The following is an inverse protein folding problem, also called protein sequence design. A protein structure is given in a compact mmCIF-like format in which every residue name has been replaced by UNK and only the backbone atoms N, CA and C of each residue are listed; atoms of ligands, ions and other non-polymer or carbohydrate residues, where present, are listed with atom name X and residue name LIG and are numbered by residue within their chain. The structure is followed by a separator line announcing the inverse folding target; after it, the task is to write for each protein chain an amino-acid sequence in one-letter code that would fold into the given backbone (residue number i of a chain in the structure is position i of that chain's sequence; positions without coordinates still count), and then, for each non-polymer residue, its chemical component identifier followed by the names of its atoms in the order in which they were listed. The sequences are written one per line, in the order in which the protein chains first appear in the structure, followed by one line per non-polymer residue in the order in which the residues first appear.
data_IF_361242350850
#
_entry.id   IF_361242350850
#
_cell.length_a   1.000
_cell.length_b   1.000
_cell.length_c   1.000
_cell.angle_alpha   90.00
_cell.angle_beta   90.00
_cell.angle_gamma   90.00
#
_symmetry.space_group_name_H-M   'P 1'
#
loop_
_entity.id
_entity.type
_entity.pdbx_description
1 polymer ?
#
# COMPACT_ATOMS: atom_id res chain seq x y z
N UNK A 1 -27.00 30.82 5.76
CA UNK A 1 -26.89 29.30 6.78
C UNK A 1 -25.91 28.51 6.23
N UNK A 2 -25.13 28.40 7.70
CA UNK A 2 -23.71 27.64 7.21
C UNK A 2 -24.05 26.12 8.16
N UNK A 3 -23.68 25.10 7.45
CA UNK A 3 -24.12 24.09 7.41
C UNK A 3 -22.66 23.11 7.68
N UNK A 4 -22.66 22.67 9.03
CA UNK A 4 -21.27 21.62 9.83
C UNK A 4 -21.92 20.00 9.40
N UNK A 5 -20.81 19.73 9.22
CA UNK A 5 -20.21 18.38 8.46
C UNK A 5 -21.09 17.64 9.78
N UNK A 6 -21.51 16.51 9.83
CA UNK A 6 -22.24 15.42 10.82
C UNK A 6 -20.59 14.40 10.74
N UNK A 7 -20.68 13.73 11.68
CA UNK A 7 -19.57 13.23 12.22
C UNK A 7 -19.60 11.79 11.68
N UNK A 8 -21.28 11.38 11.28
CA UNK A 8 -21.42 10.07 10.71
C UNK A 8 -21.23 10.62 9.16
N UNK A 9 -21.54 11.39 8.60
CA UNK A 9 -21.18 12.18 7.29
C UNK A 9 -19.45 11.64 6.65
N UNK A 10 -19.61 10.77 6.23
CA UNK A 10 -18.26 10.10 5.98
C UNK A 10 -17.45 11.04 4.85
N UNK A 11 -19.01 10.98 4.01
CA UNK A 11 -18.03 11.76 2.40
C UNK A 11 -18.52 12.97 2.54
N UNK A 12 -17.10 13.49 1.86
CA UNK A 12 -16.52 14.95 2.40
C UNK A 12 -17.91 15.73 0.89
N UNK A 13 -19.12 16.58 2.07
CA UNK A 13 -19.67 17.28 1.17
C UNK A 13 -18.75 18.46 0.36
N UNK A 14 -19.67 18.64 -1.07
CA UNK A 14 -19.19 19.75 -1.82
C UNK A 14 -20.47 20.56 -2.47
N UNK A 15 -19.62 21.88 -2.69
CA UNK A 15 -20.44 22.90 -3.04
C UNK A 15 -21.75 22.33 -4.60
N UNK A 16 -22.87 22.54 -4.50
CA UNK A 16 -23.59 22.06 -5.77
C UNK A 16 -24.49 20.70 -5.21
N UNK A 17 -23.96 19.74 -3.92
CA UNK A 17 -24.36 18.88 -3.63
C UNK A 17 -26.01 18.73 -3.07
N UNK A 18 -26.94 18.15 -3.52
CA UNK A 18 -28.05 18.04 -3.00
C UNK A 18 -28.16 16.79 -1.62
N UNK A 19 -28.13 17.31 -0.37
CA UNK A 19 -28.04 17.00 0.64
C UNK A 19 -29.19 16.73 1.41
N UNK A 20 -29.16 15.64 2.54
CA UNK A 20 -30.44 15.69 3.31
C UNK A 20 -29.40 16.15 5.16
N UNK A 21 -30.56 17.63 5.65
CA UNK A 21 -30.18 18.06 6.68
C UNK A 21 -31.26 18.26 7.69
N UNK A 22 -30.43 18.32 9.21
CA UNK A 22 -31.37 18.80 9.98
C UNK A 22 -31.12 19.96 10.88
N UNK A 23 -31.80 20.42 11.10
CA UNK A 23 -31.80 21.65 11.54
C UNK A 23 -32.30 21.66 12.98
N UNK A 24 -31.85 22.29 13.87
CA UNK A 24 -32.10 22.52 15.57
C UNK A 24 -32.76 23.92 15.13
N UNK A 25 -33.96 24.09 16.67
CA UNK A 25 -34.67 25.44 16.60
C UNK A 25 -33.77 26.92 16.64
N UNK A 26 -32.45 26.42 17.53
CA UNK A 26 -31.89 27.25 18.18
C UNK A 26 -30.01 26.75 17.98
N UNK A 27 -30.27 26.22 17.13
CA UNK A 27 -29.08 25.21 16.95
C UNK A 27 -28.28 25.17 15.84
N UNK A 28 -26.93 24.52 14.98
CA UNK A 28 -26.33 24.59 13.77
C UNK A 28 -27.30 23.25 13.24
N UNK A 29 -27.27 23.58 11.73
CA UNK A 29 -27.89 23.18 10.80
C UNK A 29 -26.60 22.04 10.27
N UNK A 30 -26.62 21.01 10.30
CA UNK A 30 -26.04 19.61 10.13
C UNK A 30 -26.14 19.14 8.83
N UNK A 31 -24.99 18.86 7.54
CA UNK A 31 -25.17 17.74 6.70
C UNK A 31 -25.16 15.94 7.29
N UNK A 32 -25.52 15.54 6.91
CA UNK A 32 -26.40 14.50 7.50
C UNK A 32 -26.14 13.24 5.99
N UNK A 33 -26.45 13.52 4.95
CA UNK A 33 -26.20 12.83 3.80
C UNK A 33 -26.19 13.45 2.52
N UNK A 34 -25.39 13.35 1.65
CA UNK A 34 -25.41 13.51 0.43
C UNK A 34 -26.25 12.05 -0.83
N UNK A 35 -26.93 13.21 -1.01
CA UNK A 35 -28.30 12.60 -1.76
C UNK A 35 -27.85 12.35 -3.28
N UNK A 36 -27.33 13.32 -3.61
CA UNK A 36 -26.87 13.60 -5.40
C UNK A 36 -25.49 14.54 -5.49
N UNK A 37 -24.74 13.92 -6.54
CA UNK A 37 -23.71 14.93 -7.00
C UNK A 37 -23.97 15.81 -8.15
N UNK A 38 -24.13 16.74 -9.00
CA UNK A 38 -24.16 16.61 -10.55
C UNK A 38 -22.97 16.39 -11.12
N UNK A 39 -21.53 16.28 -10.96
CA UNK A 39 -20.46 16.14 -11.41
C UNK A 39 -19.95 14.91 -11.02
N UNK A 40 -19.07 14.11 -11.55
CA UNK A 40 -18.54 12.64 -11.38
C UNK A 40 -17.04 12.70 -11.01
N UNK A 41 -16.76 13.61 -9.65
CA UNK A 41 -15.41 13.52 -9.45
C UNK A 41 -15.33 12.50 -8.18
N UNK A 42 -13.86 12.62 -7.83
CA UNK A 42 -13.54 11.31 -6.97
C UNK A 42 -14.16 12.11 -4.76
N UNK A 43 -15.04 10.72 -4.65
CA UNK A 43 -15.50 11.06 -3.64
C UNK A 43 -14.02 10.99 -2.33
N UNK A 44 -14.13 11.74 -1.37
CA UNK A 44 -13.34 11.54 -0.57
C UNK A 44 -13.83 11.32 0.83
N UNK A 45 -13.62 10.14 1.44
CA UNK A 45 -14.40 9.67 2.36
C UNK A 45 -13.21 10.38 3.91
N UNK A 46 -13.96 10.75 4.82
CA UNK A 46 -13.08 10.97 6.09
C UNK A 46 -13.90 11.27 7.22
N UNK A 47 -13.20 11.21 8.40
CA UNK A 47 -13.97 11.62 10.12
C UNK A 47 -13.98 12.86 10.40
N UNK A 48 -14.91 13.76 10.57
CA UNK A 48 -14.18 15.17 10.73
C UNK A 48 -13.49 15.53 12.12
N UNK A 49 -12.81 15.94 12.50
CA UNK A 49 -12.30 16.28 13.84
C UNK A 49 -11.74 15.07 14.21
N UNK A 50 -11.27 14.05 13.88
CA UNK A 50 -10.80 12.50 13.96
C UNK A 50 -9.04 12.75 13.66
N UNK A 51 -8.41 12.62 14.61
CA UNK A 51 -6.61 11.83 13.94
C UNK A 51 -6.82 10.70 13.58
N UNK A 52 -7.23 10.08 13.12
CA UNK A 52 -7.44 8.46 13.28
C UNK A 52 -8.31 8.01 12.48
N UNK A 53 -8.59 6.62 11.70
CA UNK A 53 -9.83 6.05 11.21
C UNK A 53 -8.70 4.44 11.07
N UNK A 54 -9.80 3.64 11.73
CA UNK A 54 -9.79 2.15 11.37
C UNK A 54 -11.27 1.81 10.68
N UNK A 55 -10.38 0.43 9.87
CA UNK A 55 -11.65 -0.53 9.54
C UNK A 55 -11.62 -1.59 10.42
N UNK A 56 -12.59 -2.12 11.08
CA UNK A 56 -12.15 -3.18 11.97
C UNK A 56 -13.60 -4.01 11.83
N UNK A 57 -13.08 -5.81 10.62
CA UNK A 57 -14.33 -6.47 10.42
C UNK A 57 -13.14 -7.41 10.35
N UNK A 58 -13.86 -8.79 10.11
CA UNK A 58 -13.08 -10.06 9.92
C UNK A 58 -12.92 -10.03 8.40
N UNK A 59 -13.88 -9.80 7.29
CA UNK A 59 -13.22 -9.44 6.09
C UNK A 59 -13.43 -8.08 5.56
N UNK A 60 -12.35 -7.54 4.81
CA UNK A 60 -12.58 -6.37 4.18
C UNK A 60 -11.93 -6.32 2.84
N UNK A 61 -12.20 -6.04 2.00
CA UNK A 61 -12.32 -6.29 0.14
C UNK A 61 -11.82 -5.03 -0.09
N UNK A 62 -10.77 -4.37 -1.06
CA UNK A 62 -10.90 -3.10 -1.73
C UNK A 62 -10.74 -3.48 -3.25
N UNK A 63 -11.37 -3.06 -4.16
CA UNK A 63 -11.45 -3.43 -5.35
C UNK A 63 -11.91 -2.11 -6.23
N UNK A 64 -10.76 -1.66 -6.81
CA UNK A 64 -10.83 -0.93 -8.12
C UNK A 64 -10.43 -1.47 -9.69
N UNK A 65 -11.15 -1.07 -10.58
CA UNK A 65 -11.14 -1.84 -12.36
C UNK A 65 -10.00 -0.81 -13.18
N UNK A 66 -9.48 0.22 -12.60
CA UNK A 66 -8.37 1.14 -13.15
C UNK A 66 -6.74 1.17 -12.62
N UNK A 67 -7.76 1.65 -10.99
CA UNK A 67 -5.84 1.99 -10.26
C UNK A 67 -6.23 1.96 -8.99
N UNK A 68 -5.80 1.62 -7.76
CA UNK A 68 -5.54 1.27 -6.59
C UNK A 68 -4.48 1.90 -6.01
N UNK A 69 -4.62 3.09 -5.52
CA UNK A 69 -3.11 3.84 -4.96
C UNK A 69 -3.39 3.63 -3.00
N UNK A 70 -2.42 3.07 -3.03
CA UNK A 70 -2.03 3.25 -1.00
C UNK A 70 -0.80 3.95 -0.85
N UNK A 71 -0.71 5.13 -0.24
CA UNK A 71 0.80 6.11 0.25
C UNK A 71 0.53 6.60 1.73
N UNK A 72 1.52 6.35 2.20
CA UNK A 72 1.59 7.92 3.44
C UNK A 72 3.01 8.48 2.83
N UNK A 73 2.70 9.27 3.92
CA UNK A 73 3.99 10.58 3.64
C UNK A 73 5.20 9.88 4.87
N UNK A 74 4.41 9.34 6.40
CA UNK A 74 5.33 8.38 7.00
C UNK A 74 5.33 6.91 6.86
N UNK A 75 5.35 6.41 8.06
CA UNK A 75 5.17 4.95 8.11
C UNK A 75 3.97 4.31 7.47
N UNK A 76 4.15 3.78 6.58
CA UNK A 76 3.16 2.60 6.13
C UNK A 76 3.11 1.28 6.07
N UNK A 77 2.74 0.51 6.30
CA UNK A 77 2.50 -1.53 6.84
C UNK A 77 1.92 -2.30 6.50
N UNK A 78 2.33 -3.72 5.82
CA UNK A 78 1.54 -3.98 5.47
C UNK A 78 1.43 -5.77 6.10
N UNK A 79 0.94 -6.20 6.81
CA UNK A 79 1.12 -7.58 7.42
C UNK A 79 0.14 -8.60 7.60
N UNK A 80 1.07 -10.01 7.17
CA UNK A 80 -0.14 -10.78 7.23
C UNK A 80 0.17 -12.25 8.80
N UNK A 81 0.69 -11.24 9.68
CA UNK A 81 1.29 -11.92 10.74
C UNK A 81 0.96 -13.70 10.96
N UNK A 82 0.03 -13.85 11.05
CA UNK A 82 -0.90 -15.34 11.35
C UNK A 82 -1.54 -16.03 9.98
N UNK A 83 -0.70 -15.20 8.53
CA UNK A 83 -0.98 -16.02 7.61
C UNK A 83 -0.48 -15.51 6.19
N UNK A 84 -1.04 -15.52 4.96
CA UNK A 84 -0.25 -15.09 3.62
C UNK A 84 0.08 -13.47 3.34
N UNK A 85 0.80 -13.18 2.75
CA UNK A 85 0.84 -11.44 2.40
C UNK A 85 1.11 -12.51 1.10
N UNK A 86 -0.35 -11.92 -0.26
CA UNK A 86 -0.06 -12.56 -1.68
C UNK A 86 0.45 -11.02 -2.16
N UNK A 87 1.05 -10.77 -3.34
CA UNK A 87 0.95 -10.08 -3.70
C UNK A 87 1.75 -10.51 -5.37
N UNK A 88 0.16 -10.29 -6.23
CA UNK A 88 0.68 -10.64 -7.85
C UNK A 88 0.12 -9.64 -8.90
N UNK A 89 0.77 -9.60 -10.20
CA UNK A 89 0.72 -8.52 -10.59
C UNK A 89 1.58 -8.74 -12.32
N UNK A 90 1.88 -8.03 -12.60
CA UNK A 90 2.18 -8.61 -14.27
C UNK A 90 4.22 -8.00 -14.18
N UNK A 91 3.73 -6.83 -13.48
CA UNK A 91 5.29 -6.41 -13.08
C UNK A 91 4.97 -5.80 -11.41
N UNK A 92 6.24 -6.13 -10.74
CA UNK A 92 6.23 -5.87 -9.66
C UNK A 92 7.52 -4.79 -9.01
N UNK A 93 7.73 -3.69 -9.10
CA UNK A 93 8.92 -2.66 -8.50
C UNK A 93 8.47 -2.13 -7.13
N UNK A 94 9.99 -2.58 -6.71
CA UNK A 94 10.27 -2.37 -5.50
C UNK A 94 11.58 -1.50 -5.45
N UNK A 95 11.31 -0.08 -4.89
CA UNK A 95 12.37 1.14 -4.67
C UNK A 95 12.99 1.13 -3.38
N UNK A 96 14.11 0.94 -2.79
CA UNK A 96 14.24 1.62 -1.45
C UNK A 96 15.56 2.66 -1.39
N UNK A 97 15.37 3.16 -0.69
CA UNK A 97 16.45 4.29 -0.57
C UNK A 97 17.72 4.13 0.47
N UNK A 98 17.14 3.88 1.43
CA UNK A 98 17.91 3.07 2.65
C UNK A 98 17.92 1.72 2.72
N UNK A 99 17.21 0.76 3.00
CA UNK A 99 17.60 -0.50 3.44
C UNK A 99 16.05 -1.68 3.19
N UNK A 100 16.65 -2.42 2.35
CA UNK A 100 15.76 -3.27 2.20
C UNK A 100 16.29 -4.51 3.32
N UNK A 101 15.47 -5.50 4.19
CA UNK A 101 15.50 -6.52 5.46
C UNK A 101 14.55 -7.53 5.11
N UNK A 102 15.12 -8.79 4.39
CA UNK A 102 13.84 -9.59 4.06
C UNK A 102 14.74 -11.15 5.09
N UNK A 103 13.69 -11.21 5.89
CA UNK A 103 13.72 -12.58 6.96
C UNK A 103 13.03 -13.70 6.38
N UNK A 104 13.12 -14.49 5.94
CA UNK A 104 12.89 -16.14 5.35
C UNK A 104 13.08 -17.18 5.82
N UNK A 105 12.81 -18.33 6.71
CA UNK A 105 13.01 -19.73 7.13
C UNK A 105 13.11 -20.38 5.34
N UNK A 106 12.33 -20.14 4.31
CA UNK A 106 12.43 -20.87 3.43
C UNK A 106 12.06 -19.71 2.20
N UNK A 107 12.95 -19.61 1.32
CA UNK A 107 12.97 -18.71 -0.10
C UNK A 107 13.28 -19.56 -1.17
N UNK A 108 11.80 -19.49 -1.74
CA UNK A 108 11.86 -19.82 -3.71
C UNK A 108 11.50 -19.19 -4.58
N UNK A 109 12.41 -18.78 -5.55
CA UNK A 109 12.55 -18.06 -6.57
C UNK A 109 12.60 -18.73 -7.95
N UNK A 110 11.50 -18.78 -8.78
CA UNK A 110 11.70 -19.18 -10.45
C UNK A 110 11.10 -17.68 -11.06
N UNK A 111 13.06 -17.42 -11.31
CA UNK A 111 13.10 -16.06 -12.39
C UNK A 111 13.75 -16.39 -13.24
N UNK A 112 13.04 -15.79 -14.36
CA UNK A 112 13.57 -16.20 -15.55
C UNK A 112 14.57 -15.30 -16.40
N UNK A 113 14.80 -14.70 -15.67
CA UNK A 113 15.88 -13.78 -15.82
C UNK A 113 16.29 -12.88 -14.34
N UNK A 114 17.72 -13.04 -13.84
CA UNK A 114 17.99 -12.13 -12.82
C UNK A 114 18.95 -11.42 -12.78
N UNK A 115 18.73 -10.14 -12.71
CA UNK A 115 20.33 -8.91 -12.85
C UNK A 115 20.08 -8.28 -11.81
N UNK A 116 22.01 -8.62 -11.04
CA UNK A 116 21.98 -7.63 -10.07
C UNK A 116 23.16 -6.81 -9.98
N UNK A 117 22.73 -6.12 -9.95
CA UNK A 117 24.23 -4.88 -9.78
C UNK A 117 24.57 -4.23 -8.59
N UNK A 118 25.42 -3.98 -7.94
CA UNK A 118 25.88 -4.06 -6.57
C UNK A 118 27.04 -2.86 -6.74
N UNK A 119 26.72 -1.93 -6.06
CA UNK A 119 27.56 -0.48 -6.46
C UNK A 119 28.85 -0.62 -5.46
N UNK A 120 28.78 -1.67 -4.57
CA UNK A 120 29.81 -1.55 -3.68
C UNK A 120 30.33 -2.74 -2.85
N UNK A 121 29.34 -3.79 -2.43
CA UNK A 121 29.66 -5.47 -1.72
C UNK A 121 28.42 -5.96 -2.05
N UNK A 122 28.74 -6.96 -2.56
CA UNK A 122 27.32 -8.02 -2.13
C UNK A 122 28.07 -9.15 -1.78
N UNK A 123 27.42 -9.61 -0.21
CA UNK A 123 27.62 -10.48 0.44
C UNK A 123 26.66 -11.81 0.83
N UNK A 124 27.11 -12.58 0.50
CA UNK A 124 25.91 -14.36 0.58
C UNK A 124 27.05 -14.83 1.60
N UNK A 125 26.07 -15.10 2.78
CA UNK A 125 26.70 -15.76 4.07
C UNK A 125 25.59 -17.13 4.16
N UNK A 126 26.05 -18.48 4.33
CA UNK A 126 25.22 -19.42 4.55
C UNK A 126 26.41 -20.65 4.77
N UNK A 127 25.96 -21.75 5.28
CA UNK A 127 26.35 -23.11 5.40
C UNK A 127 27.03 -23.91 4.01
N UNK A 128 26.08 -23.41 3.26
CA UNK A 128 26.25 -24.54 2.18
C UNK A 128 25.70 -23.35 0.71
N UNK A 129 26.07 -23.55 -0.34
CA UNK A 129 26.12 -22.54 -1.56
C UNK A 129 26.04 -23.66 -2.37
N UNK A 130 25.05 -23.95 -3.38
CA UNK A 130 25.32 -24.52 -4.70
C UNK A 130 24.90 -23.36 -6.11
N UNK A 131 25.63 -23.16 -6.50
CA UNK A 131 25.66 -22.99 -7.89
C UNK A 131 25.81 -23.94 -9.22
N UNK A 132 24.45 -24.08 -10.03
CA UNK A 132 24.51 -24.84 -11.03
C UNK A 132 24.66 -24.16 -12.14
N UNK A 133 25.06 -24.50 -13.48
CA UNK A 133 24.79 -23.58 -14.46
C UNK A 133 24.58 -24.74 -15.93
N UNK A 134 23.84 -24.79 -16.93
CA UNK A 134 23.60 -25.52 -17.69
C UNK A 134 24.83 -25.47 -18.87
N UNK A 135 25.18 -24.23 -19.11
CA UNK A 135 26.15 -23.73 -20.11
C UNK A 135 27.54 -23.29 -19.60
N UNK A 136 27.25 -21.83 -18.88
CA UNK A 136 28.39 -21.38 -18.06
C UNK A 136 28.53 -20.61 -16.80
N UNK A 137 29.48 -20.63 -16.55
CA UNK A 137 29.48 -19.75 -15.11
C UNK A 137 30.57 -18.33 -15.69
N UNK A 138 30.43 -17.37 -15.37
CA UNK A 138 31.32 -16.60 -15.84
C UNK A 138 31.39 -15.51 -14.29
N UNK A 139 33.13 -15.67 -13.61
CA UNK A 139 33.38 -15.31 -12.84
C UNK A 139 34.64 -14.20 -13.03
N UNK A 140 34.54 -12.82 -13.00
CA UNK A 140 35.43 -11.87 -13.43
C UNK A 140 35.88 -11.27 -12.52
N UNK A 141 37.10 -11.42 -11.62
CA UNK A 141 37.89 -10.51 -10.63
C UNK A 141 38.98 -10.67 -10.49
N UNK A 142 39.94 -9.56 -9.80
CA UNK A 142 41.26 -9.49 -9.31
C UNK A 142 41.65 -10.59 -8.46
N UNK A 143 40.66 -11.00 -7.84
CA UNK A 143 41.36 -11.83 -6.45
C UNK A 143 39.94 -12.67 -6.56
N UNK A 144 40.06 -14.15 -6.33
CA UNK A 144 39.43 -15.42 -6.09
C UNK A 144 39.50 -16.27 -5.21
N UNK A 145 39.36 -16.29 -3.88
CA UNK A 145 39.69 -17.24 -3.00
C UNK A 145 38.82 -18.18 -2.80
N UNK A 146 39.13 -19.50 -3.04
CA UNK A 146 38.60 -20.58 -2.57
C UNK A 146 39.02 -21.31 -1.77
N UNK A 147 38.41 -21.81 -0.49
CA UNK A 147 39.19 -22.73 0.54
C UNK A 147 38.42 -24.03 0.91
#
# INVERSE_FOLDING_TARGET
MRALRAVSCLVEPQIGDRVLASTSIDGPCHVLHILARSESGTARVSVPDAEGMALCQSRIALHATESLHMGSAGDASLSAAGGTLSLNGRNLFVTVTDTIVEQANHYVGKIGQYLLDVRALLRLHGNDALITAAHDIKVDAERISMG
#
